data_IF_352005655549
#
_entry.id   IF_352005655549
#
_cell.length_a   1.000
_cell.length_b   1.000
_cell.length_c   1.000
_cell.angle_alpha   90.00
_cell.angle_beta   90.00
_cell.angle_gamma   90.00
#
_symmetry.space_group_name_H-M   'P 1'
#
loop_
_entity.id
_entity.type
_entity.pdbx_description
1 polymer ?
#
# COMPACT_ATOMS: atom_id res chain seq x y z
N UNK A 1 41.97 5.37 46.86
CA UNK A 1 40.76 6.18 47.01
C UNK A 1 39.87 6.89 45.90
N UNK A 2 40.11 6.60 45.11
CA UNK A 2 40.00 6.37 43.27
C UNK A 2 39.01 5.50 43.01
N UNK A 3 38.51 4.59 43.68
CA UNK A 3 37.90 3.02 43.16
C UNK A 3 36.57 3.38 42.98
N UNK A 4 36.22 4.10 44.13
CA UNK A 4 34.35 4.21 44.45
C UNK A 4 33.96 5.20 43.60
N UNK A 5 34.56 6.01 42.95
CA UNK A 5 33.94 7.12 41.86
C UNK A 5 33.44 6.61 40.47
N UNK A 6 33.97 5.35 40.07
CA UNK A 6 34.06 4.56 38.77
C UNK A 6 32.89 3.58 39.06
N UNK A 7 32.56 3.33 40.38
CA UNK A 7 31.65 2.29 40.67
C UNK A 7 30.23 2.72 40.70
N UNK A 8 30.02 3.94 41.20
CA UNK A 8 28.92 4.86 41.01
C UNK A 8 28.51 5.25 39.79
N UNK A 9 29.36 5.48 38.93
CA UNK A 9 28.99 5.87 37.80
C UNK A 9 28.72 5.27 36.67
N UNK A 10 28.82 3.60 36.85
CA UNK A 10 28.10 2.13 36.30
C UNK A 10 26.71 1.90 36.98
N UNK A 11 26.54 2.69 37.93
CA UNK A 11 25.11 1.70 38.30
C UNK A 11 24.03 2.34 38.01
N UNK A 12 23.99 3.49 37.39
CA UNK A 12 22.59 4.18 36.78
C UNK A 12 22.61 4.43 35.20
N UNK A 13 22.96 3.24 34.38
CA UNK A 13 22.62 2.60 32.91
C UNK A 13 21.01 2.78 33.32
N UNK A 14 20.20 4.34 33.80
CA UNK A 14 18.08 3.66 33.57
C UNK A 14 18.22 3.88 32.15
N UNK A 15 17.62 2.48 32.46
CA UNK A 15 16.78 1.80 31.15
C UNK A 15 15.85 2.67 30.84
N UNK A 16 15.99 3.58 29.71
CA UNK A 16 15.49 4.37 29.30
C UNK A 16 14.01 3.65 28.61
N UNK A 17 13.01 4.12 29.58
CA UNK A 17 11.96 3.08 29.10
C UNK A 17 11.29 3.88 28.05
N UNK A 18 11.13 2.79 27.04
CA UNK A 18 10.59 3.00 25.38
C UNK A 18 9.68 4.23 25.45
N UNK A 19 8.49 4.25 26.57
CA UNK A 19 7.86 5.40 26.71
C UNK A 19 8.77 6.82 26.54
N UNK A 20 9.54 6.87 27.36
CA UNK A 20 9.92 7.98 27.67
C UNK A 20 10.68 8.41 26.42
N UNK A 21 11.37 7.93 25.90
CA UNK A 21 12.06 8.13 24.11
C UNK A 21 11.16 8.35 23.58
N UNK A 22 9.73 7.58 23.09
CA UNK A 22 8.79 7.59 23.06
C UNK A 22 8.25 9.68 22.98
N UNK A 23 7.88 10.21 24.27
CA UNK A 23 7.47 11.35 24.40
C UNK A 23 8.57 11.68 24.30
N UNK A 24 9.71 11.80 24.16
CA UNK A 24 10.59 12.70 23.56
C UNK A 24 10.61 12.71 22.13
N UNK A 25 9.77 11.91 21.38
CA UNK A 25 9.64 12.22 19.60
C UNK A 25 9.02 12.87 19.56
N UNK A 26 8.21 13.41 20.28
CA UNK A 26 6.92 13.66 20.20
C UNK A 26 6.43 14.62 18.86
N UNK A 27 7.40 15.72 18.09
CA UNK A 27 7.42 16.48 16.97
C UNK A 27 7.79 15.41 15.50
N UNK A 28 7.98 14.47 15.68
CA UNK A 28 8.42 13.08 14.59
C UNK A 28 7.21 12.92 14.55
N UNK A 29 6.41 12.27 15.81
CA UNK A 29 4.62 11.69 16.09
C UNK A 29 4.01 12.39 15.51
N UNK A 30 4.29 13.49 15.85
CA UNK A 30 2.79 14.95 15.29
C UNK A 30 2.89 14.81 14.00
N UNK A 31 4.01 14.89 13.28
CA UNK A 31 4.03 14.16 11.34
C UNK A 31 3.66 13.72 11.50
N UNK A 32 3.68 12.09 10.83
CA UNK A 32 3.28 11.05 11.38
C UNK A 32 1.62 10.72 11.30
N UNK A 33 1.12 11.10 12.61
CA UNK A 33 0.00 10.97 13.14
C UNK A 33 -1.26 11.07 12.40
N UNK A 34 -0.98 12.24 11.52
CA UNK A 34 -2.30 12.92 10.51
C UNK A 34 -2.25 12.11 8.73
N UNK A 35 -0.77 11.73 8.91
CA UNK A 35 -1.21 10.48 7.78
C UNK A 35 -1.50 9.15 8.37
N UNK A 36 -1.22 8.83 9.38
CA UNK A 36 -1.52 7.23 10.00
C UNK A 36 -3.66 7.68 10.23
N UNK A 37 -3.73 8.95 11.06
CA UNK A 37 -5.14 8.79 10.90
C UNK A 37 -6.15 9.03 9.52
N UNK A 38 -5.15 9.48 9.00
CA UNK A 38 -5.53 9.26 7.51
C UNK A 38 -6.01 7.97 6.79
N UNK A 39 -5.15 7.48 6.75
CA UNK A 39 -4.80 6.02 6.52
C UNK A 39 -6.15 4.93 7.52
N UNK A 40 -5.61 5.15 8.14
CA UNK A 40 -7.00 4.46 9.28
C UNK A 40 -8.63 4.98 8.53
N UNK A 41 -8.74 6.25 8.37
CA UNK A 41 -9.94 6.71 8.43
C UNK A 41 -10.43 5.84 6.73
N UNK A 42 -9.98 6.43 6.26
CA UNK A 42 -9.93 6.15 4.35
C UNK A 42 -9.56 4.64 3.88
N UNK A 43 -8.67 4.21 4.59
CA UNK A 43 -7.76 2.41 3.86
C UNK A 43 -8.95 1.77 5.17
N UNK A 44 -8.60 1.52 5.92
CA UNK A 44 -9.13 0.93 7.32
C UNK A 44 -10.53 0.18 7.92
N UNK A 45 -11.21 1.63 7.60
CA UNK A 45 -12.40 1.76 8.29
C UNK A 45 -13.13 1.13 6.97
N UNK A 46 -13.06 0.91 5.47
CA UNK A 46 -13.83 1.01 4.47
C UNK A 46 -13.66 -0.59 4.32
N UNK A 47 -12.66 -1.11 4.85
CA UNK A 47 -12.22 -2.49 5.11
C UNK A 47 -13.25 -3.60 5.83
N UNK A 48 -13.84 -2.50 6.66
CA UNK A 48 -15.04 -3.29 7.45
C UNK A 48 -16.06 -3.61 6.53
N UNK A 49 -16.26 -3.05 5.23
CA UNK A 49 -17.13 -3.75 4.19
C UNK A 49 -17.12 -5.08 3.76
N UNK A 50 -15.68 -5.50 3.76
CA UNK A 50 -15.44 -6.85 3.01
C UNK A 50 -16.51 -8.06 3.94
N UNK A 51 -16.90 -7.52 5.26
CA UNK A 51 -18.03 -8.60 5.95
C UNK A 51 -19.10 -8.93 5.20
N UNK A 52 -19.43 -8.06 4.19
CA UNK A 52 -20.78 -7.91 3.70
C UNK A 52 -20.46 -9.11 2.48
N UNK A 53 -19.64 -9.72 2.28
CA UNK A 53 -19.14 -10.78 1.06
C UNK A 53 -19.41 -12.23 1.73
N UNK A 54 -19.64 -11.80 3.29
CA UNK A 54 -20.32 -13.19 4.27
C UNK A 54 -21.83 -13.24 4.76
N UNK A 55 -22.20 -12.07 4.26
CA UNK A 55 -23.45 -12.03 4.39
C UNK A 55 -24.61 -11.87 3.52
N UNK A 56 -25.54 -12.52 3.29
CA UNK A 56 -27.11 -11.87 2.60
C UNK A 56 -27.09 -10.74 2.90
N UNK A 57 -26.29 -9.32 2.21
CA UNK A 57 -26.18 -8.14 2.51
C UNK A 57 -27.65 -7.67 1.64
N UNK A 58 -28.55 -7.03 2.53
CA UNK A 58 -29.90 -6.39 1.82
C UNK A 58 -29.38 -4.63 2.91
N UNK A 59 -29.25 -3.48 1.25
CA UNK A 59 -29.63 -2.29 1.81
C UNK A 59 -31.09 -1.92 2.70
N UNK A 60 -31.89 -2.58 2.72
CA UNK A 60 -33.14 -2.48 3.09
C UNK A 60 -32.93 -2.89 5.07
N UNK A 61 -32.61 -4.37 5.04
CA UNK A 61 -31.96 -4.29 6.66
C UNK A 61 -30.62 -4.01 6.91
N UNK A 62 -30.09 -2.91 6.23
CA UNK A 62 -29.06 -2.64 7.07
C UNK A 62 -27.48 -4.04 7.11
N UNK A 63 -26.40 -3.92 7.51
CA UNK A 63 -25.51 -4.74 8.42
C UNK A 63 -25.67 -5.50 9.05
N UNK A 64 -26.11 -4.99 9.93
CA UNK A 64 -26.77 -6.19 11.55
C UNK A 64 -28.12 -6.51 11.08
N UNK A 65 -29.08 -6.61 10.11
CA UNK A 65 -30.38 -7.42 9.56
C UNK A 65 -29.77 -8.45 9.27
N UNK A 66 -28.97 -8.47 8.17
CA UNK A 66 -28.39 -9.39 6.83
C UNK A 66 -28.07 -10.57 7.96
N UNK A 67 -28.68 -11.73 7.61
CA UNK A 67 -27.86 -12.96 7.81
C UNK A 67 -26.78 -13.69 7.50
N UNK A 68 -25.83 -14.03 8.12
CA UNK A 68 -24.83 -13.95 8.09
C UNK A 68 -25.08 -15.74 7.34
N UNK A 69 -24.19 -15.41 6.19
CA UNK A 69 -24.08 -16.57 4.79
C UNK A 69 -22.99 -17.79 4.87
N UNK A 70 -21.76 -17.17 5.08
CA UNK A 70 -20.27 -17.74 4.90
C UNK A 70 -20.11 -17.58 3.81
N UNK A 71 -19.44 -18.51 3.09
CA UNK A 71 -18.87 -18.76 2.03
C UNK A 71 -19.50 -18.86 0.63
N UNK A 72 -20.86 -18.85 1.11
CA UNK A 72 -22.14 -19.21 -0.38
C UNK A 72 -22.07 -18.35 -1.31
N UNK A 73 -21.62 -16.74 -1.00
CA UNK A 73 -21.17 -16.22 -2.05
C UNK A 73 -20.22 -16.55 -3.29
N UNK A 74 -18.82 -16.43 -2.63
CA UNK A 74 -17.52 -17.13 -2.77
C UNK A 74 -17.79 -18.21 -3.86
N UNK A 75 -18.84 -19.64 -3.21
CA UNK A 75 -18.78 -20.77 -3.77
C UNK A 75 -20.01 -20.65 -5.30
N UNK A 76 -20.88 -19.92 -4.97
CA UNK A 76 -21.55 -19.03 -6.16
C UNK A 76 -20.61 -18.50 -7.38
N UNK A 77 -19.99 -18.08 -6.71
CA UNK A 77 -18.50 -17.27 -7.81
C UNK A 77 -17.72 -17.96 -8.31
N UNK A 78 -17.31 -18.88 -7.59
CA UNK A 78 -15.89 -19.61 -8.27
C UNK A 78 -16.83 -20.48 -9.34
N UNK A 79 -17.91 -20.95 -8.60
CA UNK A 79 -18.72 -22.38 -9.85
C UNK A 79 -19.50 -21.56 -11.16
N UNK A 80 -19.35 -20.37 -11.02
CA UNK A 80 -20.01 -19.50 -12.66
C UNK A 80 -19.21 -19.68 -13.66
N UNK A 81 -20.18 -20.24 -14.67
CA UNK A 81 -19.45 -20.11 -16.03
C UNK A 81 -18.25 -19.00 -16.33
N UNK A 82 -18.36 -17.40 -16.08
CA UNK A 82 -17.26 -16.44 -16.07
C UNK A 82 -15.89 -16.76 -15.16
N UNK A 83 -15.77 -17.44 -14.49
CA UNK A 83 -15.25 -17.35 -13.31
C UNK A 83 -14.02 -17.03 -13.88
N UNK A 84 -13.40 -18.37 -14.60
CA UNK A 84 -12.42 -18.83 -15.15
C UNK A 84 -12.20 -18.48 -16.24
N UNK A 85 -12.60 -17.87 -17.05
CA UNK A 85 -12.36 -16.71 -18.15
C UNK A 85 -11.69 -15.56 -17.42
N UNK A 86 -12.74 -14.72 -16.29
CA UNK A 86 -12.13 -13.90 -15.65
C UNK A 86 -10.62 -14.36 -14.85
N UNK A 87 -10.44 -14.81 -14.71
CA UNK A 87 -9.25 -15.30 -13.42
C UNK A 87 -8.23 -15.76 -14.87
N UNK A 88 -7.92 -16.10 -16.09
CA UNK A 88 -7.42 -16.22 -17.17
C UNK A 88 -6.96 -15.18 -17.64
N UNK A 89 -7.67 -14.35 -17.52
CA UNK A 89 -7.77 -13.27 -18.61
C UNK A 89 -7.10 -12.15 -17.12
N UNK A 90 -7.30 -12.05 -16.34
CA UNK A 90 -6.43 -11.48 -15.20
C UNK A 90 -5.64 -12.19 -14.83
N UNK A 91 -4.71 -13.37 -15.02
CA UNK A 91 -3.34 -13.85 -14.76
C UNK A 91 -2.71 -12.99 -16.04
N UNK A 92 -3.38 -13.53 -17.56
CA UNK A 92 -2.63 -13.44 -18.54
C UNK A 92 -2.10 -11.92 -18.42
N UNK A 93 -3.41 -11.01 -18.47
CA UNK A 93 -2.86 -9.37 -18.05
C UNK A 93 -2.11 -8.88 -17.21
N UNK A 94 -1.86 -9.57 -15.91
CA UNK A 94 -1.06 -9.17 -14.82
C UNK A 94 0.24 -9.84 -15.66
N UNK A 95 0.38 -10.71 -16.04
CA UNK A 95 1.89 -11.63 -16.68
C UNK A 95 2.66 -10.27 -17.87
N UNK A 96 1.49 -10.42 -18.51
CA UNK A 96 1.72 -9.60 -19.66
C UNK A 96 2.21 -8.04 -18.95
N UNK A 97 1.45 -7.34 -17.68
CA UNK A 97 2.03 -5.96 -17.46
C UNK A 97 3.27 -6.21 -16.75
N UNK A 98 3.93 -7.36 -16.26
CA UNK A 98 4.86 -7.40 -15.65
C UNK A 98 6.36 -8.12 -16.52
N UNK A 99 5.84 -8.52 -17.29
CA UNK A 99 7.10 -9.04 -18.57
C UNK A 99 7.07 -8.06 -19.91
N UNK A 100 6.03 -7.54 -20.48
CA UNK A 100 6.25 -6.48 -20.94
C UNK A 100 6.19 -4.49 -20.32
N UNK A 101 5.02 -4.68 -19.62
CA UNK A 101 4.64 -3.54 -19.34
C UNK A 101 5.54 -2.96 -18.15
N UNK A 102 6.72 -3.76 -17.47
CA UNK A 102 7.61 -3.28 -16.58
C UNK A 102 8.73 -3.09 -16.84
N UNK A 103 9.16 -3.88 -18.09
CA UNK A 103 10.23 -3.50 -18.35
C UNK A 103 10.50 -2.62 -19.82
N UNK A 104 9.20 -2.19 -20.29
CA UNK A 104 9.16 -1.25 -21.54
C UNK A 104 9.77 0.71 -20.75
N UNK A 105 9.04 1.02 -19.66
CA UNK A 105 9.89 1.97 -19.18
C UNK A 105 11.41 2.16 -18.99
N UNK A 106 11.81 0.62 -18.75
CA UNK A 106 13.11 1.06 -18.37
C UNK A 106 14.55 0.64 -19.87
N UNK A 107 13.53 0.10 -20.61
CA UNK A 107 14.03 0.35 -22.78
C UNK A 107 14.06 1.39 -22.71
N UNK A 108 12.82 2.25 -22.17
CA UNK A 108 12.60 3.55 -23.05
C UNK A 108 13.87 4.63 -22.07
N UNK A 109 14.04 4.56 -21.25
CA UNK A 109 14.97 5.04 -20.13
C UNK A 109 16.41 5.22 -20.17
N UNK A 110 16.84 3.82 -21.00
CA UNK A 110 18.18 3.69 -21.62
C UNK A 110 18.18 3.87 -22.81
N UNK A 111 17.09 4.08 -24.07
CA UNK A 111 17.28 4.97 -25.12
C UNK A 111 17.53 6.09 -25.17
N UNK A 112 16.80 7.06 -24.16
CA UNK A 112 16.54 8.23 -23.76
C UNK A 112 17.82 8.45 -23.54
N UNK A 113 18.84 7.81 -23.05
CA UNK A 113 20.18 8.18 -21.57
C UNK A 113 21.41 8.21 -22.85
N UNK A 114 21.00 7.28 -24.25
CA UNK A 114 22.17 7.45 -24.87
C UNK A 114 22.03 8.59 -26.52
N UNK A 115 21.13 9.36 -25.96
CA UNK A 115 21.18 10.40 -26.76
C UNK A 115 21.88 11.70 -26.76
N UNK A 116 22.36 12.17 -27.22
CA UNK A 116 23.41 13.17 -27.44
C UNK A 116 22.97 14.35 -27.29
N UNK A 117 21.71 14.59 -28.19
CA UNK A 117 20.81 15.87 -28.35
C UNK A 117 20.05 16.10 -27.52
N UNK A 118 20.19 16.87 -26.98
CA UNK A 118 19.39 17.52 -25.72
C UNK A 118 17.73 18.55 -26.43
N UNK A 119 17.36 18.88 -27.41
CA UNK A 119 16.69 19.23 -27.46
C UNK A 119 15.69 18.05 -27.95
N UNK A 120 16.31 16.93 -28.80
CA UNK A 120 15.39 16.19 -29.10
C UNK A 120 15.06 15.06 -28.09
N UNK A 121 15.94 14.72 -27.79
CA UNK A 121 15.72 14.04 -26.25
C UNK A 121 14.97 14.70 -25.09
N UNK A 122 14.61 16.17 -24.92
CA UNK A 122 13.15 16.86 -24.03
C UNK A 122 12.28 16.36 -25.06
N UNK A 123 11.88 16.99 -26.54
CA UNK A 123 11.02 16.56 -27.26
C UNK A 123 10.25 15.39 -27.02
N UNK A 124 11.23 14.28 -27.07
CA UNK A 124 11.01 12.65 -27.12
C UNK A 124 10.39 12.51 -25.93
N UNK A 125 10.73 12.81 -24.82
CA UNK A 125 10.32 12.85 -23.02
C UNK A 125 8.75 13.67 -22.96
N UNK A 126 8.79 14.82 -23.72
CA UNK A 126 7.31 15.34 -23.39
C UNK A 126 6.35 14.82 -23.65
N UNK A 127 6.59 13.79 -25.14
CA UNK A 127 5.55 13.29 -25.94
C UNK A 127 5.01 12.00 -25.07
N UNK A 128 6.73 11.39 -24.83
CA UNK A 128 6.06 10.04 -24.34
C UNK A 128 5.54 10.12 -22.72
N UNK A 129 5.74 11.57 -21.69
CA UNK A 129 4.90 11.58 -20.78
C UNK A 129 3.83 12.18 -20.70
N UNK A 130 3.06 13.05 -21.75
CA UNK A 130 1.72 13.60 -22.32
C UNK A 130 0.63 12.42 -21.91
N UNK A 131 0.67 11.27 -22.39
CA UNK A 131 -0.18 9.90 -22.42
C UNK A 131 -1.01 9.44 -20.65
N UNK A 132 0.37 10.09 -19.72
CA UNK A 132 0.12 9.82 -18.32
C UNK A 132 -1.05 11.09 -17.93
N UNK A 133 -0.74 12.45 -18.45
CA UNK A 133 -1.56 13.59 -18.38
C UNK A 133 -2.99 13.44 -19.12
N UNK A 134 -3.23 12.24 -19.76
CA UNK A 134 -4.59 12.61 -20.62
C UNK A 134 -5.23 10.89 -19.84
N UNK A 135 -6.01 11.80 -18.98
CA UNK A 135 -7.03 10.63 -18.09
C UNK A 135 -8.13 10.19 -18.73
#
# INVERSE_FOLDING_TARGET
>A
MKTASIQERMLISKKNSTWTIFKSQWQFQSMVIPGLLFIIVFSYIPMWGILMGFQDYSLFKGFWGSPWVGFKHFNEFINSSNFWQIMRNTIAISLFKLGCGFPAPIFLALCLNEIRNMVFKRVIQTISYLPHFIS
#
